data_IF_523267963342
#
_entry.id   IF_523267963342
#
_cell.length_a   1.000
_cell.length_b   1.000
_cell.length_c   1.000
_cell.angle_alpha   90.00
_cell.angle_beta   90.00
_cell.angle_gamma   90.00
#
_symmetry.space_group_name_H-M   'P 1'
#
loop_
_entity.id
_entity.type
_entity.pdbx_description
1 polymer ?
#
# COMPACT_ATOMS: atom_id res chain seq x y z
N UNK A 1 -6.88 3.72 4.07
CA UNK A 1 -7.27 2.66 3.29
C UNK A 1 -6.31 2.21 3.14
N UNK A 2 -4.93 2.31 2.39
CA UNK A 2 -3.45 1.64 1.72
C UNK A 2 -3.07 1.13 3.34
N UNK A 3 -2.94 1.75 4.50
CA UNK A 3 -2.26 1.62 6.01
C UNK A 3 -3.22 0.40 6.09
N UNK A 4 -4.73 0.41 5.93
CA UNK A 4 -5.55 -1.48 6.26
C UNK A 4 -4.84 -2.35 5.34
N UNK A 5 -5.15 -2.03 4.45
CA UNK A 5 -4.52 -3.37 3.47
C UNK A 5 -3.11 -3.86 3.66
N UNK A 6 -2.05 -2.28 4.32
CA UNK A 6 -0.89 -3.26 4.84
C UNK A 6 -0.90 -4.08 5.98
N UNK A 7 -1.98 -3.53 6.73
CA UNK A 7 -1.82 -4.23 7.90
C UNK A 7 -2.63 -5.74 7.10
N UNK A 8 -3.98 -5.91 6.65
CA UNK A 8 -3.99 -6.83 6.33
C UNK A 8 -2.97 -8.29 5.82
N UNK A 9 -2.29 -7.55 4.81
CA UNK A 9 -1.21 -8.60 4.33
C UNK A 9 -0.31 -9.06 5.24
N UNK A 10 0.56 -7.87 5.89
CA UNK A 10 1.35 -8.47 7.03
C UNK A 10 0.71 -9.33 8.14
N UNK A 11 -0.66 -9.06 8.71
CA UNK A 11 -1.12 -10.16 9.33
C UNK A 11 -1.48 -11.37 8.57
N UNK A 12 -2.33 -11.38 7.55
CA UNK A 12 -3.21 -12.77 7.15
C UNK A 12 -2.13 -12.92 5.79
N UNK A 13 -1.36 -12.38 4.69
CA UNK A 13 -1.11 -12.44 3.77
C UNK A 13 -0.28 -14.44 3.52
N UNK A 14 0.10 -14.71 4.41
CA UNK A 14 0.43 -16.03 4.64
C UNK A 14 -0.54 -16.88 4.34
N UNK A 15 -1.98 -16.53 4.81
CA UNK A 15 -2.51 -17.61 4.68
C UNK A 15 -3.26 -17.87 3.46
N UNK A 16 -2.78 -17.04 2.55
CA UNK A 16 -3.79 -17.23 1.40
C UNK A 16 -2.74 -17.95 0.28
N UNK A 17 -3.42 -19.25 -0.35
CA UNK A 17 -3.00 -20.61 -1.07
C UNK A 17 -2.43 -19.82 -2.31
N UNK A 18 -3.06 -18.54 -2.89
CA UNK A 18 -2.42 -17.75 -4.22
C UNK A 18 -2.87 -16.33 -3.82
N UNK A 19 -1.73 -15.21 -4.22
CA UNK A 19 -1.74 -14.17 -4.32
C UNK A 19 -2.88 -13.33 -5.27
N UNK A 20 -3.29 -14.13 -6.17
CA UNK A 20 -4.99 -13.70 -6.96
C UNK A 20 -6.05 -13.94 -5.31
N UNK A 21 -5.79 -15.00 -4.23
CA UNK A 21 -6.49 -15.26 -3.48
C UNK A 21 -7.28 -13.60 -2.52
N UNK A 22 -5.82 -13.10 -2.46
CA UNK A 22 -5.01 -12.28 -1.46
C UNK A 22 -5.96 -10.72 -2.09
N UNK A 23 -5.85 -11.00 -3.47
CA UNK A 23 -6.09 -9.95 -4.00
C UNK A 23 -7.48 -9.54 -4.10
N UNK A 24 -8.14 -10.87 -4.25
CA UNK A 24 -9.70 -10.76 -4.20
C UNK A 24 -10.27 -10.14 -2.44
N UNK A 25 -9.24 -10.62 -1.48
CA UNK A 25 -9.76 -10.62 -0.50
C UNK A 25 -9.67 -8.99 -0.02
N UNK A 26 -8.70 -8.50 -0.79
CA UNK A 26 -8.35 -6.77 -0.59
C UNK A 26 -9.63 -6.21 -1.25
N UNK A 27 -9.71 -6.58 -2.72
CA UNK A 27 -10.95 -5.49 -3.61
C UNK A 27 -11.97 -6.04 -3.35
N UNK A 28 -12.43 -7.33 -2.18
CA UNK A 28 -14.18 -7.24 -1.84
C UNK A 28 -14.18 -6.49 -0.21
N UNK A 29 -12.73 -5.45 0.13
CA UNK A 29 -13.52 -4.66 0.93
C UNK A 29 -13.38 -3.19 -0.14
N UNK A 30 -13.50 -3.38 -1.32
CA UNK A 30 -13.65 -1.57 -1.54
C UNK A 30 -15.18 -1.30 -2.17
N UNK A 31 -16.06 -1.92 -1.37
CA UNK A 31 -17.11 -1.64 -2.04
C UNK A 31 -18.24 0.12 -1.99
N UNK A 32 -17.48 0.57 -2.20
CA UNK A 32 -18.03 2.51 -1.85
C UNK A 32 -17.26 3.05 -3.07
N UNK A 33 -18.32 3.73 -3.93
CA UNK A 33 -17.48 5.15 -4.65
C UNK A 33 -16.56 4.51 -5.72
N UNK A 34 -15.50 5.66 -5.88
CA UNK A 34 -14.44 5.40 -7.08
C UNK A 34 -14.08 4.43 -6.94
N UNK A 35 -13.85 3.69 -5.83
CA UNK A 35 -12.81 2.62 -5.43
C UNK A 35 -13.87 1.27 -6.17
N UNK A 36 -15.06 1.10 -5.93
CA UNK A 36 -15.96 -0.10 -6.58
C UNK A 36 -16.04 0.30 -7.93
N UNK A 37 -16.16 1.12 -8.46
CA UNK A 37 -16.45 1.18 -9.85
C UNK A 37 -14.92 0.86 -10.39
N UNK A 38 -13.83 1.52 -9.91
CA UNK A 38 -12.18 0.95 -10.70
C UNK A 38 -11.95 -0.23 -10.47
N UNK A 39 -12.43 -1.24 -9.63
CA UNK A 39 -12.11 -2.16 -9.00
C UNK A 39 -13.02 -3.65 -9.97
N UNK A 40 -14.67 -3.17 -10.15
CA UNK A 40 -15.51 -3.01 -11.05
C UNK A 40 -15.06 -3.90 -12.86
N UNK A 41 -14.12 -2.37 -12.95
CA UNK A 41 -13.80 -2.75 -14.32
C UNK A 41 -12.52 -3.18 -14.52
N UNK A 42 -11.85 -3.44 -13.36
CA UNK A 42 -10.16 -4.22 -13.38
C UNK A 42 -10.59 -5.91 -13.98
N UNK A 43 -11.59 -6.20 -13.16
CA UNK A 43 -12.66 -7.19 -12.72
C UNK A 43 -13.23 -7.93 -14.40
N UNK A 44 -13.92 -7.01 -15.05
CA UNK A 44 -14.59 -6.94 -16.30
C UNK A 44 -13.43 -7.42 -17.40
N UNK A 45 -12.44 -6.33 -17.09
CA UNK A 45 -10.79 -6.24 -18.01
C UNK A 45 -10.02 -7.85 -17.73
N UNK A 46 -10.41 -8.02 -16.62
CA UNK A 46 -9.49 -9.80 -16.42
C UNK A 46 -8.15 -8.94 -15.94
N UNK A 47 -7.79 -8.13 -15.80
CA UNK A 47 -6.60 -7.04 -15.51
C UNK A 47 -5.90 -8.28 -15.21
N UNK A 48 -4.62 -8.43 -15.73
CA UNK A 48 -3.73 -9.24 -14.94
C UNK A 48 -3.09 -8.96 -13.33
N UNK A 49 -3.35 -7.42 -13.20
CA UNK A 49 -2.72 -7.48 -11.55
C UNK A 49 -3.90 -7.77 -10.78
N UNK A 50 -4.57 -8.32 -11.13
CA UNK A 50 -5.42 -9.02 -9.91
C UNK A 50 -4.87 -10.47 -9.95
N UNK A 51 -4.07 -11.34 -10.63
CA UNK A 51 -3.19 -12.34 -10.34
C UNK A 51 -2.29 -11.80 -9.33
N UNK A 52 -1.82 -10.60 -9.27
CA UNK A 52 -0.01 -10.39 -8.80
C UNK A 52 -0.04 -9.79 -7.66
N UNK A 53 0.27 -9.68 -6.15
CA UNK A 53 -0.14 -8.78 -5.61
C UNK A 53 0.75 -7.22 -5.81
N UNK A 54 1.84 -7.23 -5.88
CA UNK A 54 2.77 -6.46 -6.09
C UNK A 54 1.75 -5.71 -7.13
N UNK A 55 1.62 -5.86 -8.21
CA UNK A 55 1.69 -5.01 -9.85
C UNK A 55 -0.15 -4.80 -9.20
N UNK A 56 -0.81 -4.94 -8.02
CA UNK A 56 -2.15 -4.47 -8.21
C UNK A 56 -1.61 -3.37 -7.06
N UNK A 57 -1.11 -3.66 -6.08
CA UNK A 57 -0.69 -2.88 -5.35
C UNK A 57 0.03 -1.31 -5.61
N UNK A 58 1.03 -1.68 -6.97
CA UNK A 58 1.45 -0.65 -7.87
C UNK A 58 0.36 0.17 -8.57
N UNK A 59 -0.45 -0.81 -9.07
CA UNK A 59 -1.61 0.40 -9.65
C UNK A 59 -3.03 0.67 -9.11
N UNK A 60 -3.29 0.58 -7.78
CA UNK A 60 -3.87 0.84 -6.42
C UNK A 60 -2.86 2.64 -6.51
N UNK A 61 -1.86 2.00 -6.26
CA UNK A 61 -1.09 3.53 -5.36
C UNK A 61 -1.16 4.55 -6.73
N UNK A 62 -0.79 4.72 -7.92
CA UNK A 62 -1.31 4.91 -9.00
C UNK A 62 -2.66 6.21 -9.36
N UNK A 63 -3.64 4.95 -8.72
CA UNK A 63 -4.92 5.18 -8.99
C UNK A 63 -5.56 6.17 -8.17
N UNK A 64 -4.89 6.30 -6.62
CA UNK A 64 -5.24 7.03 -5.34
C UNK A 64 -4.22 7.39 -4.47
N UNK A 65 -2.92 7.40 -4.83
CA UNK A 65 -2.24 8.21 -3.98
C UNK A 65 -1.79 9.61 -5.16
N UNK A 66 -1.40 10.53 -4.08
CA UNK A 66 -1.32 11.69 -5.15
C UNK A 66 0.41 11.80 -5.07
N UNK A 67 0.97 11.74 -6.25
CA UNK A 67 2.63 11.53 -6.54
C UNK A 67 3.43 12.92 -5.75
N UNK A 68 2.60 13.92 -5.31
CA UNK A 68 3.41 14.74 -4.77
C UNK A 68 3.65 14.90 -3.14
N UNK A 69 2.70 14.11 -2.97
CA UNK A 69 3.04 13.69 -1.60
C UNK A 69 3.66 12.14 -1.22
N UNK A 70 3.87 11.37 -2.57
CA UNK A 70 4.92 10.63 -2.22
C UNK A 70 5.85 11.02 -2.06
N UNK A 71 6.73 11.50 -2.96
CA UNK A 71 8.01 12.41 -3.12
C UNK A 71 8.53 12.85 -1.96
N UNK A 72 7.82 14.20 -0.98
CA UNK A 72 8.04 14.64 0.02
C UNK A 72 7.73 13.86 1.17
N UNK A 73 7.59 12.59 1.28
CA UNK A 73 7.42 11.81 2.41
C UNK A 73 8.82 10.41 2.33
N UNK A 74 9.36 10.49 0.84
CA UNK A 74 10.68 9.82 0.61
C UNK A 74 12.13 10.65 1.37
N UNK A 75 11.53 11.54 0.90
CA UNK A 75 12.74 13.14 1.32
C UNK A 75 12.89 13.24 2.97
N UNK A 76 11.42 12.90 3.36
CA UNK A 76 11.67 13.34 5.06
C UNK A 76 12.66 11.92 5.72
N UNK A 77 11.76 11.20 4.66
CA UNK A 77 12.70 9.69 5.36
C UNK A 77 14.41 9.46 5.54
N UNK A 78 14.41 10.44 3.87
CA UNK A 78 15.82 10.27 3.91
C UNK A 78 17.23 11.45 4.89
N UNK A 79 16.16 12.44 5.23
CA UNK A 79 16.93 13.49 6.18
C UNK A 79 16.51 12.88 7.68
N UNK A 80 15.77 11.91 7.76
CA UNK A 80 15.51 11.15 9.22
C UNK A 80 16.74 10.85 9.99
N UNK A 81 17.11 11.64 10.95
CA UNK A 81 18.47 10.54 11.67
C UNK A 81 18.23 10.79 13.20
N UNK A 82 18.96 9.26 14.09
CA UNK A 82 18.28 9.47 15.08
C UNK A 82 19.08 10.28 16.23
N UNK A 83 20.00 10.79 15.82
CA UNK A 83 20.46 11.89 16.55
C UNK A 83 20.91 11.07 18.06
N UNK A 84 20.59 12.31 18.96
CA UNK A 84 20.45 12.02 20.31
C UNK A 84 19.21 11.43 21.19
N UNK A 85 18.18 11.37 20.05
CA UNK A 85 16.60 11.27 20.45
C UNK A 85 16.44 9.39 21.00
N UNK A 86 15.68 8.91 21.78
CA UNK A 86 15.76 7.53 21.85
C UNK A 86 15.26 6.85 20.77
N UNK A 87 15.85 5.16 20.38
CA UNK A 87 15.36 4.72 19.99
C UNK A 87 14.06 4.32 19.42
N UNK A 88 13.68 4.11 20.77
CA UNK A 88 12.44 3.77 20.51
C UNK A 88 11.41 4.91 19.85
N UNK A 89 11.81 6.32 19.83
CA UNK A 89 11.16 7.43 19.77
C UNK A 89 11.54 7.19 18.09
N UNK A 90 12.76 7.14 17.69
CA UNK A 90 13.52 6.93 16.45
C UNK A 90 12.34 6.25 15.61
N UNK A 91 12.41 4.66 16.13
CA UNK A 91 11.67 3.60 15.58
C UNK A 91 10.07 3.89 15.14
N UNK A 92 9.40 4.79 16.29
CA UNK A 92 7.98 4.68 16.35
C UNK A 92 7.96 5.86 14.96
N UNK A 93 8.54 6.81 14.88
CA UNK A 93 8.80 7.84 13.75
C UNK A 93 9.21 7.74 12.75
N UNK A 94 9.75 6.43 12.72
CA UNK A 94 10.63 5.93 11.55
C UNK A 94 9.52 4.94 10.42
N UNK A 95 8.80 4.33 11.61
CA UNK A 95 7.51 3.66 10.80
C UNK A 95 6.56 3.92 10.73
N UNK A 96 6.51 5.52 11.12
CA UNK A 96 5.42 6.41 10.44
C UNK A 96 5.60 6.76 9.65
N UNK A 97 6.59 7.14 9.06
CA UNK A 97 7.07 7.92 8.00
C UNK A 97 7.01 7.08 6.81
N UNK A 98 7.30 5.62 7.02
CA UNK A 98 7.84 4.77 6.19
C UNK A 98 6.36 4.37 5.67
N UNK A 99 5.37 3.99 6.77
CA UNK A 99 4.31 3.64 6.83
C UNK A 99 3.42 4.53 5.64
N UNK A 100 3.90 5.71 5.00
CA UNK A 100 3.73 6.64 4.22
C UNK A 100 4.69 6.85 2.92
N UNK A 101 5.98 6.46 3.22
CA UNK A 101 6.48 6.38 1.96
C UNK A 101 6.54 4.82 1.49
N UNK A 102 6.44 3.64 2.13
CA UNK A 102 6.34 2.56 1.25
C UNK A 102 4.99 2.68 0.12
N UNK A 103 4.04 3.70 0.30
CA UNK A 103 3.09 3.97 -0.03
C UNK A 103 3.38 4.80 -1.66
N UNK A 104 4.85 5.40 -1.72
CA UNK A 104 5.10 5.62 -2.95
C UNK A 104 6.59 4.95 -3.45
N UNK A 105 7.07 4.06 -2.57
CA UNK A 105 8.33 3.57 -3.34
C UNK A 105 7.91 2.02 -3.73
N UNK A 106 7.32 1.77 -4.84
CA UNK A 106 7.89 0.46 -5.54
C UNK A 106 7.21 0.84 -7.40
N UNK A 107 8.02 2.16 -7.99
CA UNK A 107 8.16 1.95 -9.25
C UNK A 107 8.85 0.63 -9.99
#
# INVERSE_FOLDING_TARGET
FLTRIRSHIEQFGDQYAAERDLVTAITNGMNEGDAADWVAKLHNEQAPELQDINRFIQLLRLRFENPDRVAENEEKLMEMKQGKRPLSDFIWDFRRSRAISWIGLKG
#
